data_IF_767174436305
#
_entry.id   IF_767174436305
#
_cell.length_a   1.000
_cell.length_b   1.000
_cell.length_c   1.000
_cell.angle_alpha   90.00
_cell.angle_beta   90.00
_cell.angle_gamma   90.00
#
_symmetry.space_group_name_H-M   'P 1'
#
loop_
_entity.id
_entity.type
_entity.pdbx_description
1 polymer ?
#
# COMPACT_ATOMS: atom_id res chain seq x y z
N UNK A 1 -3.34 48.14 39.40
CA UNK A 1 -4.81 46.52 39.74
C UNK A 1 -4.29 45.40 38.63
N UNK A 2 -4.18 44.64 39.37
CA UNK A 2 -3.48 42.98 38.99
C UNK A 2 -5.26 42.89 38.25
N UNK A 3 -4.59 42.06 36.90
CA UNK A 3 -5.32 40.98 36.33
C UNK A 3 -4.90 39.80 35.96
N UNK A 4 -4.73 38.66 35.86
CA UNK A 4 -3.97 37.66 36.18
C UNK A 4 -4.85 36.63 34.87
N UNK A 5 -4.17 36.70 33.63
CA UNK A 5 -4.34 35.63 32.62
C UNK A 5 -4.29 34.32 33.20
N UNK A 6 -5.35 33.57 33.45
CA UNK A 6 -5.28 32.39 33.77
C UNK A 6 -4.89 31.53 32.33
N UNK A 7 -3.95 31.05 32.16
CA UNK A 7 -4.15 30.34 30.64
C UNK A 7 -4.10 28.61 31.13
N UNK A 8 -5.41 28.07 31.21
CA UNK A 8 -5.88 26.69 31.34
C UNK A 8 -4.96 25.60 29.87
N UNK A 9 -3.55 25.21 30.59
CA UNK A 9 -3.26 24.33 29.83
C UNK A 9 -4.36 23.12 29.70
N UNK A 10 -5.18 22.76 28.88
CA UNK A 10 -6.16 21.45 29.14
C UNK A 10 -4.24 20.26 28.41
N UNK A 11 -3.89 19.23 30.02
CA UNK A 11 -3.43 18.63 29.31
C UNK A 11 -4.08 16.82 28.63
N UNK A 12 -4.03 16.91 28.02
CA UNK A 12 -4.15 15.82 27.30
C UNK A 12 -3.63 14.49 27.82
N UNK A 13 -4.19 14.49 29.00
CA UNK A 13 -4.01 12.81 29.63
C UNK A 13 -4.50 11.50 28.67
N UNK A 14 -3.58 10.97 27.99
CA UNK A 14 -3.90 9.70 27.02
C UNK A 14 -3.71 8.89 28.51
N UNK A 15 -5.15 8.45 28.60
CA UNK A 15 -5.09 7.67 29.52
C UNK A 15 -4.37 6.38 29.63
N UNK A 16 -3.42 5.87 29.89
CA UNK A 16 -2.86 4.23 29.92
C UNK A 16 -3.65 3.16 30.01
N UNK A 17 -4.74 3.00 30.76
CA UNK A 17 -6.16 2.41 30.85
C UNK A 17 -6.64 2.03 29.39
N UNK A 18 -6.62 2.92 28.29
CA UNK A 18 -7.37 2.71 27.08
C UNK A 18 -6.38 2.07 26.37
N UNK A 19 -5.10 2.36 26.23
CA UNK A 19 -4.20 1.57 25.48
C UNK A 19 -4.19 -0.15 25.79
N UNK A 20 -4.09 -0.49 27.29
CA UNK A 20 -3.99 -1.36 27.87
C UNK A 20 -5.48 -2.18 27.45
N UNK A 21 -6.42 -1.65 27.38
CA UNK A 21 -7.51 -2.55 27.46
C UNK A 21 -7.87 -2.48 25.40
N UNK A 22 -7.06 -1.84 24.75
CA UNK A 22 -6.99 -2.19 23.28
C UNK A 22 -5.81 -2.89 22.69
N UNK A 23 -4.79 -3.55 23.82
CA UNK A 23 -3.82 -4.46 23.67
C UNK A 23 -4.86 -5.91 23.51
N UNK A 24 -5.50 -5.95 24.77
CA UNK A 24 -6.07 -6.74 25.25
C UNK A 24 -6.96 -7.34 24.53
N UNK A 25 -7.68 -6.29 23.89
CA UNK A 25 -9.01 -6.89 22.64
C UNK A 25 -7.96 -7.66 21.53
N UNK A 26 -6.57 -7.06 21.22
CA UNK A 26 -6.26 -7.32 19.86
C UNK A 26 -5.64 -9.18 20.37
N UNK A 27 -5.12 -9.08 21.28
CA UNK A 27 -4.67 -10.31 21.99
C UNK A 27 -5.77 -11.15 21.64
N UNK A 28 -6.95 -11.27 22.41
CA UNK A 28 -8.01 -11.82 22.08
C UNK A 28 -8.17 -12.32 20.70
N UNK A 29 -8.34 -11.16 19.96
CA UNK A 29 -8.62 -11.81 18.75
C UNK A 29 -7.81 -11.94 17.69
N UNK A 30 -6.66 -12.08 17.88
CA UNK A 30 -5.64 -12.76 17.43
C UNK A 30 -5.16 -14.00 18.37
N UNK A 31 -5.64 -14.98 19.23
CA UNK A 31 -5.51 -16.04 19.48
C UNK A 31 -7.25 -16.74 19.33
N UNK A 32 -7.83 -16.10 19.33
CA UNK A 32 -9.49 -16.87 18.48
C UNK A 32 -8.88 -16.37 17.11
N UNK A 33 -8.29 -15.73 16.17
CA UNK A 33 -8.78 -16.20 14.86
C UNK A 33 -7.25 -16.68 14.10
N UNK A 34 -6.33 -16.60 14.73
CA UNK A 34 -4.87 -16.92 13.89
C UNK A 34 -5.03 -17.96 13.51
N UNK A 35 -5.78 -19.02 13.82
CA UNK A 35 -5.16 -20.30 13.16
C UNK A 35 -6.50 -20.56 11.77
N UNK A 36 -7.68 -19.46 12.06
CA UNK A 36 -8.19 -20.05 11.03
C UNK A 36 -8.40 -18.59 9.79
N UNK A 37 -7.17 -18.13 9.98
CA UNK A 37 -6.49 -16.78 9.55
C UNK A 37 -5.48 -17.45 8.63
N UNK A 38 -4.48 -18.56 8.94
CA UNK A 38 -3.61 -18.85 8.40
C UNK A 38 -3.77 -19.92 7.41
N UNK A 39 -4.97 -20.80 8.11
CA UNK A 39 -5.85 -21.62 7.13
C UNK A 39 -6.02 -20.99 5.80
N UNK A 40 -6.80 -19.71 5.95
CA UNK A 40 -7.32 -19.43 4.91
C UNK A 40 -6.08 -18.80 3.87
N UNK A 41 -5.13 -18.65 4.29
CA UNK A 41 -4.04 -18.15 3.10
C UNK A 41 -3.68 -19.09 2.98
N UNK A 42 -3.32 -20.37 3.34
CA UNK A 42 -2.63 -21.35 3.19
C UNK A 42 -3.64 -21.66 1.88
N UNK A 43 -5.05 -21.63 2.25
CA UNK A 43 -5.90 -22.30 0.82
C UNK A 43 -5.71 -21.41 -0.01
N UNK A 44 -5.14 -20.18 -0.07
CA UNK A 44 -5.59 -18.93 -1.36
C UNK A 44 -3.95 -18.74 -2.08
N UNK A 45 -3.11 -19.89 -1.41
CA UNK A 45 -2.26 -19.44 -1.97
C UNK A 45 -1.16 -20.76 -2.32
N UNK A 46 -2.38 -21.91 -2.42
CA UNK A 46 -1.63 -23.64 -2.80
C UNK A 46 -0.34 -23.91 -1.73
N UNK A 47 -1.01 -23.57 0.09
CA UNK A 47 0.40 -24.12 0.39
C UNK A 47 1.87 -23.03 0.24
N UNK A 48 1.86 -22.38 -0.03
CA UNK A 48 2.97 -21.29 -0.09
C UNK A 48 3.44 -21.25 1.38
N UNK A 49 4.75 -21.35 1.73
CA UNK A 49 5.67 -21.06 3.03
C UNK A 49 5.15 -19.74 3.43
N UNK A 50 5.12 -18.80 2.57
CA UNK A 50 4.90 -17.22 3.12
C UNK A 50 3.45 -16.94 3.70
N UNK A 51 2.52 -18.32 3.72
CA UNK A 51 1.39 -18.29 4.44
C UNK A 51 1.02 -17.54 5.67
N UNK A 52 1.83 -17.89 6.72
CA UNK A 52 2.10 -17.74 8.20
C UNK A 52 2.80 -15.75 8.17
N UNK A 53 3.82 -15.25 7.18
CA UNK A 53 4.12 -14.34 7.39
C UNK A 53 3.25 -13.04 6.62
N UNK A 54 2.39 -13.73 5.81
CA UNK A 54 1.32 -12.91 4.88
C UNK A 54 -0.32 -12.56 6.28
N UNK A 55 -0.07 -14.05 7.31
CA UNK A 55 -0.91 -14.03 8.61
C UNK A 55 -0.80 -12.76 9.74
N UNK A 56 0.80 -12.71 9.72
CA UNK A 56 1.04 -11.85 10.68
C UNK A 56 1.06 -10.46 10.11
N UNK A 57 1.76 -10.60 8.87
CA UNK A 57 1.41 -9.12 8.42
C UNK A 57 0.02 -8.57 8.40
N UNK A 58 -1.25 -9.34 8.25
CA UNK A 58 -2.44 -8.76 8.60
C UNK A 58 -3.04 -8.35 10.20
N UNK A 59 -1.91 -9.14 10.83
CA UNK A 59 -2.31 -8.46 12.55
C UNK A 59 -1.97 -7.48 12.77
N UNK A 60 -0.49 -7.45 12.03
CA UNK A 60 0.14 -5.87 12.15
C UNK A 60 -0.22 -5.08 11.69
N UNK A 61 -0.94 -5.02 10.54
CA UNK A 61 -2.32 -3.83 10.20
C UNK A 61 -3.17 -3.97 10.36
N UNK A 62 -3.81 -4.91 11.38
CA UNK A 62 -4.89 -4.42 12.52
C UNK A 62 -4.31 -3.71 13.54
N UNK A 63 -3.45 -3.68 14.19
CA UNK A 63 -2.81 -3.18 15.28
C UNK A 63 -2.61 -1.72 15.02
N UNK A 64 -1.96 -1.18 13.82
CA UNK A 64 -2.06 0.56 13.31
C UNK A 64 -2.99 1.00 12.48
N UNK A 65 -4.87 0.17 12.63
CA UNK A 65 -5.65 0.48 12.53
C UNK A 65 -6.11 1.41 13.44
N UNK A 66 -6.65 2.72 13.01
CA UNK A 66 -7.29 3.62 13.81
C UNK A 66 -8.85 3.43 14.66
N UNK A 67 -9.05 2.52 14.38
CA UNK A 67 -10.22 1.56 14.40
C UNK A 67 -10.42 0.06 15.22
N UNK A 68 -9.18 -0.26 15.68
CA UNK A 68 -8.76 -1.11 16.12
C UNK A 68 -9.30 -1.52 17.51
N UNK A 69 -9.77 -0.42 18.19
CA UNK A 69 -10.85 -0.63 19.70
C UNK A 69 -12.00 -1.23 19.51
N UNK A 70 -12.76 -0.83 18.30
CA UNK A 70 -14.27 -0.64 18.39
C UNK A 70 -14.85 -1.65 17.30
N UNK A 71 -14.10 -2.98 16.69
CA UNK A 71 -14.26 -4.37 16.10
C UNK A 71 -15.02 -4.94 16.17
N UNK A 72 -16.51 -4.47 15.94
CA UNK A 72 -17.88 -5.61 16.39
C UNK A 72 -17.86 -6.28 15.69
N UNK A 73 -17.36 -6.78 14.76
CA UNK A 73 -17.00 -8.07 14.23
C UNK A 73 -15.65 -8.54 13.58
N UNK A 74 -14.92 -9.14 14.20
CA UNK A 74 -12.98 -9.12 14.00
C UNK A 74 -12.94 -10.19 13.15
N UNK A 75 -13.70 -11.67 12.74
CA UNK A 75 -13.52 -12.05 11.48
C UNK A 75 -13.58 -11.68 10.28
N UNK A 76 -14.40 -10.66 9.99
CA UNK A 76 -15.01 -9.62 8.80
C UNK A 76 -14.58 -8.80 8.85
N UNK A 77 -13.54 -8.28 9.42
CA UNK A 77 -12.92 -7.14 9.13
C UNK A 77 -11.39 -7.75 8.74
N UNK A 78 -10.99 -8.62 9.56
CA UNK A 78 -9.45 -9.38 9.07
C UNK A 78 -9.36 -10.33 7.82
N UNK A 79 -10.87 -10.77 7.42
CA UNK A 79 -10.99 -11.25 6.24
C UNK A 79 -10.69 -10.13 5.09
N UNK A 80 -11.26 -8.31 5.37
CA UNK A 80 -10.81 -7.25 3.78
C UNK A 80 -9.16 -7.13 4.49
N UNK A 81 -8.94 -7.42 5.49
CA UNK A 81 -7.38 -6.66 5.70
C UNK A 81 -6.48 -8.03 4.65
N UNK A 82 -6.75 -9.38 4.87
CA UNK A 82 -6.23 -10.30 4.23
C UNK A 82 -6.50 -10.56 3.25
N UNK A 83 -7.57 -9.61 2.64
CA UNK A 83 -7.98 -9.87 0.97
C UNK A 83 -6.80 -8.82 0.60
N UNK A 84 -6.66 -7.56 0.79
CA UNK A 84 -5.80 -6.37 0.82
C UNK A 84 -4.41 -6.66 0.54
N UNK A 85 -3.69 -7.79 1.73
CA UNK A 85 -2.45 -8.64 1.74
C UNK A 85 -2.07 -9.63 0.84
N UNK A 86 -3.26 -10.19 0.19
CA UNK A 86 -3.01 -11.59 -0.70
C UNK A 86 -2.55 -10.62 -2.18
N UNK A 87 -3.77 -9.48 -2.25
CA UNK A 87 -3.92 -8.90 -3.62
C UNK A 87 -2.66 -8.06 -3.69
N UNK A 88 -1.91 -7.30 -2.71
CA UNK A 88 -0.57 -6.76 -2.58
C UNK A 88 0.70 -7.81 -2.69
N UNK A 89 0.43 -9.06 -2.54
CA UNK A 89 1.31 -9.93 -2.59
C UNK A 89 1.52 -10.65 -3.73
N UNK A 90 0.58 -10.84 -4.38
CA UNK A 90 0.45 -11.33 -6.00
C UNK A 90 0.96 -10.48 -7.02
N UNK A 91 0.80 -9.21 -6.49
CA UNK A 91 1.42 -7.98 -7.18
C UNK A 91 2.62 -7.63 -7.40
N UNK A 92 3.41 -8.24 -6.16
CA UNK A 92 4.68 -8.18 -6.25
C UNK A 92 4.92 -9.22 -6.90
N UNK A 93 4.43 -10.09 -7.21
CA UNK A 93 5.32 -11.38 -7.37
C UNK A 93 5.63 -11.22 -8.99
N UNK A 94 4.53 -10.44 -9.41
CA UNK A 94 4.04 -10.34 -11.07
C UNK A 94 4.98 -8.95 -11.45
N UNK A 95 5.18 -8.73 -10.65
CA UNK A 95 6.26 -7.30 -10.47
C UNK A 95 7.63 -7.65 -10.61
N UNK A 96 8.04 -8.96 -9.66
CA UNK A 96 9.29 -9.85 -9.65
C UNK A 96 9.39 -10.70 -10.75
N UNK A 97 8.43 -11.36 -11.58
CA UNK A 97 8.33 -11.98 -12.70
C UNK A 97 8.80 -11.17 -13.67
N UNK A 98 7.94 -10.16 -13.94
CA UNK A 98 8.10 -9.24 -15.18
C UNK A 98 9.39 -8.90 -14.82
N UNK A 99 10.22 -8.61 -13.86
CA UNK A 99 11.89 -8.24 -13.53
C UNK A 99 12.52 -9.06 -14.51
N UNK A 100 12.44 -9.91 -14.04
CA UNK A 100 13.18 -11.45 -14.18
C UNK A 100 12.97 -11.58 -15.41
N UNK A 101 12.04 -11.46 -15.99
CA UNK A 101 11.29 -12.19 -17.76
C UNK A 101 12.14 -10.74 -18.06
N UNK A 102 12.60 -9.28 -17.60
CA UNK A 102 12.92 -8.58 -18.74
C UNK A 102 14.74 -8.88 -18.79
N UNK A 103 15.37 -9.19 -17.30
CA UNK A 103 16.47 -9.50 -17.18
C UNK A 103 16.73 -10.57 -18.58
N UNK A 104 16.35 -11.63 -18.61
CA UNK A 104 16.71 -12.59 -19.19
C UNK A 104 17.03 -12.38 -21.16
N UNK A 105 16.41 -11.09 -21.12
CA UNK A 105 16.21 -11.09 -22.61
C UNK A 105 17.84 -10.15 -22.49
N UNK A 106 18.16 -9.40 -21.25
CA UNK A 106 19.78 -8.50 -21.46
C UNK A 106 21.13 -10.03 -21.60
N UNK A 107 21.90 -9.71 -22.54
CA UNK A 107 23.19 -9.95 -22.42
C UNK A 107 24.10 -10.57 -21.24
N UNK A 108 24.59 -11.62 -21.09
CA UNK A 108 25.36 -12.02 -19.67
C UNK A 108 25.78 -10.67 -18.65
N UNK A 109 27.03 -10.15 -20.12
CA UNK A 109 27.75 -8.80 -19.37
C UNK A 109 27.19 -7.55 -18.82
N UNK A 110 25.67 -7.30 -18.48
CA UNK A 110 24.81 -6.33 -18.35
C UNK A 110 24.13 -7.10 -17.06
N UNK A 111 24.05 -8.39 -16.74
CA UNK A 111 23.49 -8.89 -15.63
C UNK A 111 23.62 -7.65 -14.49
N UNK A 112 22.75 -6.80 -13.36
CA UNK A 112 22.45 -6.10 -12.61
C UNK A 112 23.35 -7.16 -11.64
N UNK A 113 24.21 -6.27 -10.69
CA UNK A 113 24.50 -6.72 -9.48
C UNK A 113 23.30 -6.82 -8.25
N UNK A 114 23.62 -7.83 -7.39
CA UNK A 114 22.08 -8.55 -6.10
C UNK A 114 21.89 -7.17 -5.48
N UNK A 115 22.96 -6.16 -5.28
CA UNK A 115 22.60 -5.01 -5.33
C UNK A 115 21.69 -4.30 -5.68
N UNK A 116 21.70 -3.86 -7.20
CA UNK A 116 21.13 -3.23 -7.65
C UNK A 116 19.81 -4.06 -8.06
N UNK A 117 20.30 -5.16 -8.34
CA UNK A 117 18.35 -5.47 -8.19
C UNK A 117 17.40 -5.48 -7.11
N UNK A 118 17.66 -5.37 -6.40
CA UNK A 118 17.08 -5.11 -4.87
C UNK A 118 16.36 -3.68 -4.96
N UNK A 119 17.78 -3.33 -5.31
CA UNK A 119 17.53 -1.20 -5.76
C UNK A 119 16.40 -0.65 -6.42
N UNK A 120 16.35 -2.10 -7.46
CA UNK A 120 15.33 -1.53 -8.84
C UNK A 120 14.08 -1.85 -8.56
N UNK A 121 14.11 -3.30 -7.86
CA UNK A 121 12.61 -3.69 -7.53
C UNK A 121 12.03 -2.77 -6.42
N UNK A 122 12.66 -2.24 -5.18
CA UNK A 122 12.18 -1.71 -4.34
C UNK A 122 11.61 -0.13 -5.24
N UNK A 123 12.27 0.15 -6.22
CA UNK A 123 11.99 1.44 -6.95
C UNK A 123 10.46 1.05 -7.77
N UNK A 124 10.40 -0.14 -8.03
CA UNK A 124 9.47 -0.55 -8.81
C UNK A 124 8.02 -0.56 -7.86
N UNK A 125 8.54 -1.23 -6.96
CA UNK A 125 7.07 -1.30 -5.99
C UNK A 125 6.84 0.13 -5.43
N UNK A 126 7.54 1.15 -4.78
CA UNK A 126 7.28 2.95 -5.11
C UNK A 126 6.74 3.16 -6.05
N UNK A 127 6.81 2.69 -7.41
CA UNK A 127 6.23 3.19 -8.60
C UNK A 127 5.10 3.01 -8.46
N UNK A 128 4.81 1.52 -8.59
CA UNK A 128 3.24 0.53 -8.51
C UNK A 128 2.26 0.69 -7.30
N UNK A 129 2.74 1.60 -6.04
CA UNK A 129 2.34 1.73 -4.90
C UNK A 129 1.98 3.35 -5.23
N UNK A 130 2.44 4.47 -5.88
CA UNK A 130 2.15 5.71 -6.00
C UNK A 130 1.04 6.04 -7.48
N UNK A 131 0.82 4.97 -8.02
CA UNK A 131 0.27 4.80 -9.14
C UNK A 131 -1.43 4.43 -9.00
N UNK A 132 -1.58 3.52 -7.79
CA UNK A 132 -2.46 2.79 -7.06
C UNK A 132 -3.29 4.44 -6.15
N UNK A 133 -2.13 5.25 -6.08
CA UNK A 133 -3.15 6.29 -5.44
C UNK A 133 -3.78 6.88 -5.91
N UNK A 134 -3.49 7.04 -7.60
CA UNK A 134 -4.19 7.89 -8.82
C UNK A 134 -5.10 7.89 -8.87
N UNK A 135 -6.39 8.62 -9.17
CA UNK A 135 -7.55 8.21 -9.73
C UNK A 135 -7.12 7.56 -11.38
N UNK A 136 -8.16 6.49 -11.52
CA UNK A 136 -7.76 5.11 -12.50
C UNK A 136 -7.60 6.18 -13.41
N UNK A 137 -8.23 7.30 -14.28
CA UNK A 137 -8.17 7.83 -15.83
C UNK A 137 -6.74 9.06 -15.80
N UNK A 138 -6.36 9.22 -14.04
CA UNK A 138 -5.42 9.43 -14.48
C UNK A 138 -3.82 8.80 -14.34
N UNK A 139 -4.19 7.64 -14.01
CA UNK A 139 -3.28 6.64 -13.96
C UNK A 139 -2.69 6.14 -15.08
N UNK A 140 -4.27 5.96 -16.25
CA UNK A 140 -4.20 5.55 -17.63
C UNK A 140 -3.54 7.09 -18.30
N UNK A 141 -3.78 8.72 -18.31
CA UNK A 141 -2.91 9.38 -18.74
C UNK A 141 -1.68 9.04 -18.71
N UNK A 142 -1.79 9.21 -17.35
CA UNK A 142 -0.13 8.93 -17.24
C UNK A 142 0.75 7.73 -17.55
N UNK A 143 0.05 6.57 -17.68
CA UNK A 143 0.45 5.76 -18.35
C UNK A 143 1.27 5.54 -20.05
N UNK A 144 -0.16 6.50 -20.35
CA UNK A 144 -0.02 6.21 -21.80
C UNK A 144 0.85 7.62 -22.70
N UNK A 145 0.85 8.49 -21.38
CA UNK A 145 1.57 9.27 -21.80
C UNK A 145 3.31 9.09 -21.83
N UNK A 146 3.48 8.63 -20.79
CA UNK A 146 4.76 8.20 -20.19
C UNK A 146 5.26 6.77 -20.77
N UNK A 147 4.88 5.89 -21.42
CA UNK A 147 5.36 4.80 -21.97
C UNK A 147 4.74 4.59 -23.32
N UNK A 148 3.93 5.16 -23.95
CA UNK A 148 3.00 5.10 -25.14
C UNK A 148 3.31 6.62 -25.89
N UNK A 149 4.31 7.62 -25.57
CA UNK A 149 4.07 8.79 -26.05
C UNK A 149 3.26 9.90 -26.59
N UNK A 150 2.00 9.39 -26.05
CA UNK A 150 1.03 9.73 -26.48
C UNK A 150 0.60 11.24 -26.41
N UNK A 151 0.26 11.77 -26.87
CA UNK A 151 -0.11 13.80 -26.98
C UNK A 151 -1.56 13.55 -25.94
N UNK A 152 -1.22 14.95 -25.19
CA UNK A 152 -2.38 14.68 -24.60
C UNK A 152 -3.50 15.08 -25.18
N UNK A 153 -3.87 15.57 -26.20
CA UNK A 153 -5.21 15.26 -27.28
C UNK A 153 -5.75 14.07 -27.51
N UNK A 154 -4.86 13.15 -28.10
CA UNK A 154 -5.22 11.70 -28.22
C UNK A 154 -5.56 10.97 -26.94
N UNK A 155 -5.21 11.41 -25.54
CA UNK A 155 -5.37 10.64 -24.70
C UNK A 155 -6.65 11.25 -24.01
N UNK A 156 -6.75 12.88 -24.04
CA UNK A 156 -7.81 13.13 -23.85
C UNK A 156 -9.52 12.58 -24.84
N UNK A 157 -8.95 12.02 -25.74
CA UNK A 157 -10.22 11.38 -26.86
C UNK A 157 -10.33 10.09 -25.91
N UNK A 158 -9.25 9.49 -26.12
CA UNK A 158 -9.09 7.90 -25.38
C UNK A 158 -9.70 8.01 -24.37
N UNK A 159 -9.86 8.36 -23.39
CA UNK A 159 -10.59 8.75 -22.12
C UNK A 159 -11.94 9.68 -21.85
N UNK A 160 -12.61 9.83 -23.57
CA UNK A 160 -13.30 10.76 -23.36
C UNK A 160 -13.57 11.71 -22.15
N UNK A 161 -12.02 13.10 -21.98
CA UNK A 161 -12.56 14.16 -21.36
C UNK A 161 -11.76 14.87 -21.92
N UNK A 162 -11.58 15.99 -21.52
CA UNK A 162 -10.84 17.60 -22.17
C UNK A 162 -9.25 17.22 -21.70
N UNK A 163 -8.96 17.95 -22.60
CA UNK A 163 -7.38 18.20 -22.82
C UNK A 163 -6.64 18.73 -21.41
N UNK A 164 -7.67 19.61 -21.02
CA UNK A 164 -7.12 20.58 -19.69
C UNK A 164 -7.68 19.39 -18.05
N UNK A 165 -8.20 18.26 -18.55
CA UNK A 165 -8.61 17.56 -17.80
C UNK A 165 -7.68 16.00 -18.17
N UNK A 166 -7.03 16.22 -18.75
CA UNK A 166 -5.38 15.36 -18.93
C UNK A 166 -4.10 16.05 -18.61
N UNK A 167 -4.13 17.48 -18.34
CA UNK A 167 -3.00 18.34 -18.00
C UNK A 167 -3.22 18.34 -16.41
N UNK A 168 -4.50 18.34 -15.83
CA UNK A 168 -4.72 18.06 -14.42
C UNK A 168 -4.40 16.32 -14.11
N UNK A 169 -4.59 15.40 -14.38
CA UNK A 169 -3.80 14.35 -14.02
C UNK A 169 -2.82 13.86 -14.00
N UNK A 170 -1.77 14.63 -15.60
CA UNK A 170 -0.51 14.62 -15.35
C UNK A 170 0.21 15.82 -14.63
N UNK A 171 -0.44 16.94 -14.17
CA UNK A 171 0.20 17.15 -12.70
C UNK A 171 -0.11 16.72 -11.66
N UNK A 172 -0.90 16.06 -11.67
CA UNK A 172 -1.09 15.14 -10.38
C UNK A 172 -0.40 14.15 -9.89
N UNK A 173 0.06 12.93 -11.07
CA UNK A 173 0.66 11.83 -10.90
C UNK A 173 2.59 12.46 -11.21
N UNK A 174 2.82 14.03 -11.50
CA UNK A 174 4.18 14.28 -11.20
C UNK A 174 4.06 14.74 -9.81
N UNK A 175 3.34 15.34 -9.41
CA UNK A 175 3.68 15.78 -7.98
C UNK A 175 3.51 14.50 -7.07
N UNK A 176 2.94 13.03 -7.58
CA UNK A 176 3.14 12.14 -7.10
C UNK A 176 4.53 11.34 -7.13
N UNK A 177 5.07 11.50 -8.44
CA UNK A 177 6.82 11.18 -8.64
C UNK A 177 7.25 11.79 -7.89
N UNK A 178 7.36 13.01 -7.61
CA UNK A 178 8.55 14.42 -6.66
C UNK A 178 8.35 13.84 -5.21
N UNK A 179 7.44 13.23 -4.83
CA UNK A 179 6.91 13.11 -3.43
C UNK A 179 7.76 11.74 -3.19
N UNK A 180 8.38 10.95 -3.77
CA UNK A 180 8.72 9.66 -4.22
C UNK A 180 10.08 10.00 -4.41
N UNK A 181 10.56 10.57 -5.24
CA UNK A 181 12.28 10.73 -5.64
C UNK A 181 12.81 11.53 -4.21
N UNK A 182 12.01 12.04 -3.01
CA UNK A 182 12.53 13.03 -2.25
C UNK A 182 12.28 12.48 -0.60
N UNK A 183 11.87 11.03 -0.89
CA UNK A 183 12.04 9.66 0.20
C UNK A 183 12.71 8.78 0.30
#
# INVERSE_FOLDING_TARGET
MRTILNCQASEFRVTTSSISAATESIDAIYRAHHGWLLDWFRRRLSGAPCAADLAHDTFVRLMTARNAPSIQKPRAFLRTLAHGVVVNHWRRQDIERAWRDALALLPEPVAPSPEERVLALETLYRIDAMLDRLNPKARTAFLLSQLDGMSYADIAEMLSVSERMVKKYMAQAMLQCLLIAQA
#
